data_IF_759858916327
#
_entry.id   IF_759858916327
#
_cell.length_a   1.000
_cell.length_b   1.000
_cell.length_c   1.000
_cell.angle_alpha   90.00
_cell.angle_beta   90.00
_cell.angle_gamma   90.00
#
_symmetry.space_group_name_H-M   'P 1'
#
loop_
_entity.id
_entity.type
_entity.pdbx_description
1 polymer ?
#
# COMPACT_ATOMS: atom_id res chain seq x y z
N UNK A 1 29.95 -1.33 17.93
CA UNK A 1 29.68 -2.36 17.77
C UNK A 1 31.18 -3.13 17.38
N UNK A 2 31.73 -4.08 18.66
CA UNK A 2 32.98 -4.86 18.78
C UNK A 2 32.87 -6.20 18.29
N UNK A 3 33.58 -6.54 17.39
CA UNK A 3 33.21 -7.97 16.44
C UNK A 3 34.76 -8.78 17.32
N UNK A 4 34.48 -9.96 18.25
CA UNK A 4 35.33 -10.47 18.48
C UNK A 4 36.14 -11.18 17.25
N UNK A 5 37.63 -10.84 17.39
CA UNK A 5 38.51 -11.71 16.50
C UNK A 5 39.14 -13.39 16.81
N UNK A 6 38.18 -13.68 16.31
CA UNK A 6 38.72 -15.75 16.55
C UNK A 6 40.14 -15.76 15.93
N UNK A 7 40.77 -15.97 16.55
CA UNK A 7 42.40 -17.12 16.17
C UNK A 7 42.17 -18.24 16.31
N UNK A 8 43.29 -18.98 15.93
CA UNK A 8 43.33 -20.86 15.85
C UNK A 8 44.21 -20.57 16.80
N UNK A 9 43.92 -21.55 18.02
CA UNK A 9 43.95 -21.73 19.57
C UNK A 9 44.10 -20.70 20.49
N UNK A 10 43.02 -19.49 20.40
CA UNK A 10 42.37 -18.87 21.18
C UNK A 10 41.19 -20.07 22.56
N UNK A 11 41.76 -19.88 23.51
CA UNK A 11 40.74 -20.50 24.82
C UNK A 11 39.43 -19.62 24.60
N UNK A 12 38.43 -20.53 24.66
CA UNK A 12 36.65 -20.43 24.69
C UNK A 12 36.94 -20.01 26.92
N UNK A 13 36.28 -18.86 26.78
CA UNK A 13 35.92 -18.45 28.04
C UNK A 13 34.74 -18.13 28.04
N UNK A 14 34.03 -18.15 29.25
CA UNK A 14 32.84 -17.58 29.20
C UNK A 14 32.43 -16.16 29.03
N UNK A 15 33.66 -15.25 29.22
CA UNK A 15 33.48 -13.86 29.43
C UNK A 15 33.56 -13.63 27.52
N UNK A 16 34.49 -14.42 26.43
CA UNK A 16 34.42 -14.52 25.45
C UNK A 16 33.08 -14.80 24.64
N UNK A 17 32.32 -16.07 25.26
CA UNK A 17 31.03 -16.35 24.47
C UNK A 17 30.22 -15.02 25.16
N UNK A 18 30.00 -14.93 26.11
CA UNK A 18 29.31 -13.79 26.65
C UNK A 18 29.04 -12.46 25.83
N UNK A 19 31.01 -11.58 25.20
CA UNK A 19 30.77 -10.81 24.29
C UNK A 19 30.44 -11.48 22.81
N UNK A 20 30.90 -12.63 22.54
CA UNK A 20 29.71 -12.97 21.25
C UNK A 20 28.63 -12.89 20.93
N UNK A 21 27.74 -13.18 22.38
CA UNK A 21 26.40 -13.15 22.13
C UNK A 21 25.78 -12.04 22.60
N UNK A 22 26.12 -10.91 23.32
CA UNK A 22 25.93 -9.44 23.18
C UNK A 22 26.43 -8.76 21.71
N UNK A 23 27.26 -9.08 21.13
CA UNK A 23 27.55 -8.84 19.50
C UNK A 23 26.71 -8.98 18.48
N UNK A 24 26.12 -10.30 18.55
CA UNK A 24 24.91 -10.86 17.90
C UNK A 24 24.14 -10.36 17.97
N UNK A 25 23.49 -10.38 19.60
CA UNK A 25 22.06 -9.06 20.12
C UNK A 25 22.06 -7.63 19.34
N UNK A 26 23.29 -7.15 19.30
CA UNK A 26 23.40 -5.97 18.81
C UNK A 26 23.46 -5.59 17.49
N UNK A 27 23.82 -6.90 17.05
CA UNK A 27 23.55 -6.85 15.39
C UNK A 27 22.18 -6.95 14.99
N UNK A 28 21.51 -7.65 15.63
CA UNK A 28 19.91 -8.05 15.71
C UNK A 28 18.78 -6.86 15.61
N UNK A 29 19.21 -6.44 17.09
CA UNK A 29 18.96 -5.06 17.47
C UNK A 29 18.92 -4.14 16.43
N UNK A 30 20.11 -3.77 15.92
CA UNK A 30 20.25 -3.02 14.98
C UNK A 30 19.80 -3.10 13.44
N UNK A 31 19.72 -4.62 13.06
CA UNK A 31 19.30 -5.08 11.72
C UNK A 31 17.09 -4.95 12.35
N UNK A 32 16.92 -5.05 13.13
CA UNK A 32 15.53 -4.61 13.66
C UNK A 32 15.27 -3.31 13.67
N UNK A 33 15.79 -2.55 13.88
CA UNK A 33 15.60 -1.21 13.53
C UNK A 33 15.87 -0.64 12.53
N UNK A 34 16.89 -0.73 11.56
CA UNK A 34 16.67 -0.86 9.87
C UNK A 34 15.51 -0.97 9.38
N UNK A 35 15.07 -2.58 9.46
CA UNK A 35 13.64 -3.08 9.12
C UNK A 35 12.68 -2.39 9.56
N UNK A 36 12.38 -2.30 10.49
CA UNK A 36 11.26 -1.63 11.39
C UNK A 36 10.81 -0.12 10.70
N UNK A 37 12.20 0.58 10.15
CA UNK A 37 12.35 1.94 9.79
C UNK A 37 11.57 3.10 10.91
N UNK A 38 11.68 2.46 12.24
CA UNK A 38 10.95 3.41 13.26
C UNK A 38 9.68 3.00 13.64
N UNK A 39 9.58 2.19 13.11
CA UNK A 39 7.89 1.45 13.71
C UNK A 39 8.43 0.15 15.10
N UNK A 40 7.54 0.25 16.08
CA UNK A 40 7.53 -0.96 16.89
C UNK A 40 6.43 -1.57 17.44
N UNK A 41 6.60 -2.54 17.68
CA UNK A 41 4.93 -3.27 18.18
C UNK A 41 5.14 -4.45 18.26
N UNK A 42 4.01 -5.27 18.87
CA UNK A 42 3.29 -6.98 17.93
C UNK A 42 3.99 -7.04 17.06
N UNK A 43 4.51 -8.54 16.67
CA UNK A 43 4.80 -9.21 16.36
C UNK A 43 3.61 -10.19 15.91
N UNK A 44 3.37 -10.76 14.55
CA UNK A 44 2.96 -12.30 14.34
C UNK A 44 3.30 -12.85 15.06
N UNK A 45 2.68 -13.85 15.81
CA UNK A 45 3.25 -14.91 16.41
C UNK A 45 1.92 -16.12 16.76
N UNK A 46 2.55 -17.36 16.52
CA UNK A 46 1.56 -18.83 16.73
C UNK A 46 0.80 -18.55 18.19
N UNK A 47 1.22 -17.73 19.29
CA UNK A 47 0.90 -17.61 20.56
C UNK A 47 0.17 -16.05 20.53
N UNK A 48 -0.91 -15.77 20.07
CA UNK A 48 -1.47 -14.59 20.38
C UNK A 48 -1.32 -13.61 21.21
N UNK A 49 -1.24 -11.83 21.39
CA UNK A 49 -1.15 -11.32 22.26
C UNK A 49 -1.99 -11.28 23.33
N UNK A 50 -2.04 -12.13 24.55
CA UNK A 50 -2.52 -12.30 25.33
C UNK A 50 -2.63 -11.07 26.93
N UNK A 51 -3.20 -10.65 27.48
CA UNK A 51 -2.84 -9.73 28.85
C UNK A 51 -4.63 -10.08 29.67
N UNK A 52 -4.02 -10.48 30.85
CA UNK A 52 -4.51 -10.42 31.89
C UNK A 52 -4.16 -9.42 33.39
N UNK A 53 -4.86 -8.81 33.56
CA UNK A 53 -4.93 -7.58 34.83
C UNK A 53 -5.76 -7.72 36.03
N UNK A 54 -5.88 -7.61 37.00
CA UNK A 54 -6.33 -7.31 38.30
C UNK A 54 -5.67 -5.99 38.52
N UNK A 55 -6.66 -4.97 38.53
CA UNK A 55 -6.60 -3.99 38.68
C UNK A 55 -7.31 -3.43 40.43
N UNK A 56 -6.67 -3.35 41.46
CA UNK A 56 -6.90 -2.84 42.88
C UNK A 56 -7.30 -1.44 43.13
N UNK A 57 -7.57 -1.01 44.10
CA UNK A 57 -7.46 0.63 44.65
C UNK A 57 -5.82 0.73 45.11
N UNK A 58 -5.45 1.73 43.63
CA UNK A 58 -4.22 1.88 43.90
C UNK A 58 -3.09 0.95 43.64
N UNK A 59 -3.26 0.21 42.65
CA UNK A 59 -2.03 -0.92 42.30
C UNK A 59 -3.12 -1.68 40.96
N UNK A 60 -2.04 -2.29 40.06
CA UNK A 60 -2.53 -2.95 38.96
C UNK A 60 -1.65 -4.26 39.07
N UNK A 61 -1.90 -5.44 38.98
CA UNK A 61 -1.25 -6.91 39.11
C UNK A 61 -1.35 -7.24 37.59
N UNK A 62 -0.29 -7.66 37.44
CA UNK A 62 -0.63 -8.17 35.75
C UNK A 62 -0.34 -9.88 36.36
N UNK A 63 -1.72 -10.65 36.17
CA UNK A 63 -1.78 -11.68 36.27
C UNK A 63 -0.94 -12.78 35.05
N UNK A 64 -1.50 -12.58 33.75
CA UNK A 64 -0.72 -13.25 32.68
C UNK A 64 0.04 -11.82 31.78
N UNK A 65 0.59 -12.29 30.76
CA UNK A 65 1.27 -11.84 29.75
C UNK A 65 1.80 -12.95 28.80
N UNK A 66 1.26 -12.63 27.24
CA UNK A 66 1.91 -13.52 26.17
C UNK A 66 1.95 -12.59 25.38
N UNK A 67 3.60 -11.86 25.24
CA UNK A 67 4.15 -10.87 24.45
C UNK A 67 5.17 -11.10 23.34
N UNK A 68 5.04 -11.12 22.04
CA UNK A 68 5.74 -11.17 21.08
C UNK A 68 5.92 -9.85 20.65
N UNK A 69 7.25 -8.94 20.57
CA UNK A 69 6.92 -7.73 20.27
C UNK A 69 8.63 -7.25 19.91
N UNK A 70 8.63 -5.99 18.86
CA UNK A 70 9.83 -5.16 19.33
C UNK A 70 9.87 -3.78 19.39
N UNK A 71 10.55 -3.21 20.45
CA UNK A 71 10.79 -1.92 21.32
C UNK A 71 10.95 -0.75 20.14
N UNK A 72 10.95 0.22 20.69
CA UNK A 72 11.00 1.63 19.61
C UNK A 72 12.75 1.10 19.48
N UNK A 73 13.31 1.15 20.78
CA UNK A 73 14.93 0.64 20.61
C UNK A 73 15.77 -0.83 19.42
N UNK A 74 14.60 -1.21 19.85
CA UNK A 74 15.06 -2.42 18.66
C UNK A 74 14.97 -3.98 19.62
N UNK A 75 14.48 -3.56 20.74
CA UNK A 75 14.67 -4.63 21.89
C UNK A 75 13.62 -5.81 21.46
N UNK A 76 13.61 -7.16 21.51
CA UNK A 76 12.88 -8.03 21.30
C UNK A 76 12.36 -8.47 22.29
N UNK A 77 11.24 -8.30 22.79
CA UNK A 77 10.57 -8.95 23.87
C UNK A 77 9.48 -9.86 23.31
N UNK A 78 9.90 -11.25 24.53
CA UNK A 78 8.93 -12.93 24.35
C UNK A 78 9.10 -13.24 25.49
N UNK A 79 8.22 -12.10 26.08
CA UNK A 79 7.40 -12.39 27.38
C UNK A 79 6.16 -13.50 27.05
N UNK A 80 6.41 -14.85 27.79
CA UNK A 80 5.50 -15.53 28.38
C UNK A 80 5.41 -15.93 30.22
N UNK A 81 4.79 -15.04 30.67
CA UNK A 81 3.91 -14.93 32.32
C UNK A 81 3.28 -15.53 32.52
N UNK A 82 3.16 -16.41 33.57
CA UNK A 82 2.10 -16.39 34.41
C UNK A 82 2.19 -16.25 36.16
N UNK A 83 1.98 -15.12 36.83
CA UNK A 83 1.98 -14.86 38.08
C UNK A 83 1.79 -16.19 38.99
N UNK A 84 0.64 -17.46 38.15
CA UNK A 84 0.73 -18.83 39.20
C UNK A 84 1.65 -19.50 39.31
N UNK A 85 2.59 -19.07 37.92
CA UNK A 85 3.98 -20.57 38.30
C UNK A 85 5.00 -19.23 38.34
N UNK A 86 5.02 -18.23 37.90
CA UNK A 86 6.32 -17.30 37.52
C UNK A 86 6.40 -16.01 38.76
N UNK A 87 6.93 -16.26 39.95
CA UNK A 87 7.61 -15.06 40.56
C UNK A 87 8.64 -14.42 40.10
N UNK A 88 9.19 -14.29 39.06
CA UNK A 88 10.37 -13.41 39.12
C UNK A 88 10.10 -12.01 38.86
N UNK A 89 8.78 -11.75 38.15
CA UNK A 89 8.43 -10.41 37.76
C UNK A 89 8.11 -9.63 39.12
N UNK A 90 8.28 -8.50 39.07
CA UNK A 90 7.42 -7.58 40.16
C UNK A 90 6.27 -7.09 39.02
N UNK A 91 4.88 -8.31 39.70
CA UNK A 91 3.34 -8.03 39.11
C UNK A 91 2.25 -6.67 39.41
N UNK A 92 2.88 -6.61 40.65
CA UNK A 92 2.64 -5.46 41.26
C UNK A 92 2.86 -3.75 41.09
N UNK A 93 2.26 -2.82 40.21
CA UNK A 93 2.59 -1.37 39.79
C UNK A 93 1.80 -1.02 40.81
N UNK A 94 2.45 -0.06 41.85
CA UNK A 94 1.23 1.17 42.04
C UNK A 94 0.82 2.06 40.95
N UNK A 95 0.04 2.91 41.32
CA UNK A 95 -0.92 3.58 40.82
C UNK A 95 -0.38 4.86 41.51
N UNK A 96 -0.23 5.63 40.69
CA UNK A 96 0.64 7.06 41.37
C UNK A 96 -1.00 8.23 41.16
N UNK A 97 -0.86 8.75 42.13
CA UNK A 97 -2.11 9.33 42.87
C UNK A 97 -1.51 10.98 42.40
N UNK A 98 -2.04 11.06 41.16
CA UNK A 98 -1.42 11.90 40.58
C UNK A 98 -2.51 13.16 40.39
N UNK A 99 -3.13 14.19 40.93
CA UNK A 99 -4.68 14.86 40.58
C UNK A 99 -4.70 15.52 39.47
N UNK A 100 -5.93 15.08 38.28
CA UNK A 100 -5.96 15.15 36.97
C UNK A 100 -5.72 14.39 36.52
N UNK A 101 -5.10 13.45 36.64
CA UNK A 101 -4.32 12.42 35.48
C UNK A 101 -5.29 11.42 35.41
N UNK A 102 -6.38 11.10 34.80
CA UNK A 102 -7.54 9.70 34.77
C UNK A 102 -7.09 8.78 33.60
N UNK A 103 -5.75 8.63 32.95
CA UNK A 103 -5.48 8.06 32.26
C UNK A 103 -3.52 7.67 32.29
N UNK A 104 -2.93 6.21 31.95
CA UNK A 104 -2.13 5.82 31.87
C UNK A 104 -2.10 4.71 30.96
N UNK A 105 -0.39 4.08 30.06
CA UNK A 105 -0.45 3.42 29.88
C UNK A 105 0.65 2.27 30.21
N UNK A 106 -0.01 1.32 30.33
CA UNK A 106 0.60 0.48 31.12
C UNK A 106 2.26 -0.21 29.80
N UNK A 107 3.09 -0.55 29.97
CA UNK A 107 3.95 -0.74 29.30
C UNK A 107 4.79 -1.86 29.54
N UNK A 108 5.41 -3.26 29.24
CA UNK A 108 6.25 -3.87 29.19
C UNK A 108 7.57 -3.57 28.95
N UNK A 109 8.90 -3.17 29.64
CA UNK A 109 10.00 -2.38 29.76
C UNK A 109 11.14 -4.07 29.39
N UNK A 110 11.80 -4.22 28.33
CA UNK A 110 12.88 -5.05 28.11
C UNK A 110 14.13 -4.27 29.09
N UNK A 111 14.81 -5.09 30.09
CA UNK A 111 15.78 -4.36 30.56
C UNK A 111 17.23 -4.93 30.36
N UNK A 112 17.45 -4.32 28.69
CA UNK A 112 19.16 -5.21 27.82
C UNK A 112 20.37 -5.45 29.73
N UNK A 113 20.72 -6.66 29.26
CA UNK A 113 22.19 -6.72 30.12
C UNK A 113 21.25 -7.40 31.23
N UNK A 114 20.17 -7.62 31.81
CA UNK A 114 19.80 -8.37 32.76
C UNK A 114 19.15 -10.00 32.30
N UNK A 115 19.73 -10.77 33.27
CA UNK A 115 19.09 -12.43 32.86
C UNK A 115 19.35 -12.73 33.67
N UNK A 116 17.63 -13.78 34.08
CA UNK A 116 17.57 -14.66 35.08
C UNK A 116 17.70 -16.26 35.31
N UNK A 117 18.80 -16.66 36.07
CA UNK A 117 18.86 -17.98 36.04
C UNK A 117 17.78 -18.81 35.91
N UNK A 118 17.30 -19.57 35.04
CA UNK A 118 16.53 -20.68 35.01
C UNK A 118 16.90 -21.99 35.46
N UNK A 119 16.35 -23.07 35.90
CA UNK A 119 16.93 -24.40 35.90
C UNK A 119 17.32 -24.97 34.44
N UNK A 120 18.89 -26.18 34.67
CA UNK A 120 18.91 -26.78 33.46
C UNK A 120 20.00 -25.53 32.83
N UNK A 121 20.25 -24.46 33.42
CA UNK A 121 21.64 -23.61 33.19
C UNK A 121 21.52 -22.65 32.08
N UNK A 122 20.20 -22.24 31.63
CA UNK A 122 19.83 -21.44 30.73
C UNK A 122 19.46 -20.33 31.87
N UNK A 123 18.94 -19.09 30.87
CA UNK A 123 19.46 -17.34 31.52
C UNK A 123 17.99 -17.42 30.49
N UNK A 124 17.00 -16.16 30.82
CA UNK A 124 16.26 -15.52 30.44
C UNK A 124 16.06 -13.98 30.53
N UNK A 125 15.85 -13.24 29.30
CA UNK A 125 15.41 -11.88 29.99
C UNK A 125 14.86 -11.17 30.91
N UNK A 126 15.02 -10.11 31.46
CA UNK A 126 14.55 -9.75 32.68
C UNK A 126 13.38 -8.84 31.73
N UNK A 127 12.35 -8.56 32.56
CA UNK A 127 11.42 -7.26 31.46
C UNK A 127 10.83 -6.81 32.84
N UNK A 128 10.03 -5.64 33.23
CA UNK A 128 9.79 -4.99 34.20
C UNK A 128 8.41 -4.10 33.91
N UNK A 129 7.58 -4.05 34.33
CA UNK A 129 6.14 -3.27 33.94
C UNK A 129 6.32 -1.61 34.63
N UNK A 130 5.82 -0.72 33.84
CA UNK A 130 5.81 0.91 34.45
C UNK A 130 4.28 1.16 33.97
N UNK A 131 3.87 1.83 34.36
CA UNK A 131 3.07 2.91 33.98
C UNK A 131 3.40 4.33 33.89
N UNK A 132 3.07 4.90 32.36
CA UNK A 132 3.43 5.79 31.59
C UNK A 132 2.82 6.73 31.42
N UNK A 133 2.16 8.31 31.54
CA UNK A 133 1.38 9.38 31.63
C UNK A 133 1.29 9.21 29.78
N UNK A 134 0.14 9.13 29.04
CA UNK A 134 -0.11 9.41 27.46
C UNK A 134 1.19 10.19 27.06
N UNK A 135 1.13 11.44 27.53
CA UNK A 135 1.74 12.20 27.07
C UNK A 135 3.32 12.34 26.81
N UNK A 136 3.89 11.62 27.92
CA UNK A 136 5.40 11.84 27.80
C UNK A 136 5.61 10.19 26.86
N UNK A 137 6.91 10.94 26.75
CA UNK A 137 7.58 10.31 25.32
C UNK A 137 8.07 8.83 26.12
N UNK A 138 7.66 7.84 25.02
CA UNK A 138 7.81 6.43 25.88
C UNK A 138 9.67 6.02 25.62
N UNK A 139 9.75 5.19 26.97
CA UNK A 139 11.73 4.86 26.77
C UNK A 139 11.67 3.62 25.39
N UNK A 140 12.76 3.92 24.92
CA UNK A 140 12.90 3.04 24.00
C UNK A 140 12.92 1.72 24.36
N UNK A 141 13.40 0.96 25.30
CA UNK A 141 13.02 -0.59 25.80
C UNK A 141 11.70 -0.57 26.11
N UNK A 142 10.63 0.32 25.98
CA UNK A 142 9.33 0.20 26.45
C UNK A 142 8.32 -0.36 25.10
N UNK A 143 7.44 -1.36 25.77
CA UNK A 143 6.22 -1.55 24.88
C UNK A 143 4.83 -1.58 25.04
N UNK A 144 3.90 -0.24 24.91
CA UNK A 144 2.75 -0.12 25.11
C UNK A 144 2.07 -1.71 25.28
N UNK A 145 1.37 -1.79 26.61
CA UNK A 145 0.62 -2.87 26.24
C UNK A 145 -1.23 -3.05 26.87
N UNK A 146 -1.37 -2.17 27.29
CA UNK A 146 -2.44 -1.85 27.73
C UNK A 146 -2.76 -0.36 28.26
N UNK A 147 -4.01 0.51 28.02
CA UNK A 147 -4.42 1.86 28.26
C UNK A 147 -5.03 1.38 29.75
N UNK A 148 -4.88 1.87 30.62
CA UNK A 148 -5.53 2.11 32.04
C UNK A 148 -6.13 3.55 32.29
N UNK A 149 -7.54 3.32 32.34
CA UNK A 149 -8.38 4.64 32.45
C UNK A 149 -9.31 4.89 33.88
N UNK A 150 -9.33 6.00 34.32
CA UNK A 150 -10.41 5.85 35.38
C UNK A 150 -11.93 6.68 34.91
N UNK A 151 -12.92 5.97 35.08
CA UNK A 151 -14.15 5.86 35.05
C UNK A 151 -14.59 4.72 36.08
N UNK A 152 -15.18 5.87 37.39
CA UNK A 152 -15.74 5.10 38.41
C UNK A 152 -15.21 4.07 38.89
N UNK A 153 -13.78 4.53 39.04
CA UNK A 153 -12.57 3.49 39.37
C UNK A 153 -11.50 2.98 37.95
N UNK A 154 -10.19 3.04 38.90
CA UNK A 154 -9.32 2.18 37.56
C UNK A 154 -9.91 1.20 36.46
N UNK A 155 -9.67 0.59 35.50
CA UNK A 155 -9.97 0.24 34.19
C UNK A 155 -9.44 -0.48 33.22
N UNK A 156 -9.34 -1.20 32.23
CA UNK A 156 -8.57 -1.24 31.10
C UNK A 156 -9.25 -1.01 30.13
N UNK A 157 -9.13 -0.15 29.63
CA UNK A 157 -9.91 -0.10 28.04
C UNK A 157 -9.82 -0.53 27.13
N UNK A 158 -10.61 -2.26 27.28
CA UNK A 158 -9.99 -3.03 25.88
C UNK A 158 -10.74 -2.49 24.75
N UNK A 159 -11.68 -1.83 24.75
CA UNK A 159 -12.17 -1.06 23.46
C UNK A 159 -11.64 -0.24 22.50
N UNK A 160 -11.50 0.89 23.20
CA UNK A 160 -10.40 1.41 22.14
C UNK A 160 -9.09 1.22 22.11
N UNK A 161 -8.11 0.62 22.86
CA UNK A 161 -6.88 0.56 22.88
C UNK A 161 -6.69 -0.47 22.19
N UNK A 162 -5.73 -0.26 21.46
CA UNK A 162 -4.56 -2.07 20.86
C UNK A 162 -3.33 -1.65 21.21
N UNK A 163 -2.79 -2.71 21.42
CA UNK A 163 -0.96 -2.45 21.55
C UNK A 163 -0.49 -2.06 20.00
N UNK A 164 0.30 -1.30 19.81
CA UNK A 164 1.03 -1.03 18.89
C UNK A 164 1.52 -2.25 17.94
N UNK A 165 1.02 -2.61 16.07
CA UNK A 165 1.45 -3.45 16.01
C UNK A 165 2.43 -3.08 14.89
N UNK A 166 3.44 -4.32 14.32
CA UNK A 166 4.20 -3.93 13.31
C UNK A 166 3.21 -4.36 12.01
N UNK A 167 2.45 -5.29 12.11
CA UNK A 167 1.48 -5.83 11.24
C UNK A 167 0.09 -6.22 11.76
N UNK A 168 -0.44 -5.96 10.59
CA UNK A 168 -2.16 -5.87 10.87
C UNK A 168 -2.50 -7.52 11.15
N UNK A 169 -1.73 -8.74 11.01
CA UNK A 169 -1.83 -10.01 11.69
C UNK A 169 -1.25 -9.99 13.15
N UNK A 170 -0.53 -9.28 13.75
CA UNK A 170 0.27 -9.41 14.74
C UNK A 170 -1.08 -8.86 16.00
N UNK A 171 -2.50 -8.66 15.69
CA UNK A 171 -3.58 -8.67 16.75
C UNK A 171 -4.91 -8.59 15.79
N UNK A 172 -5.78 -9.37 16.68
CA UNK A 172 -6.74 -10.49 16.30
C UNK A 172 -7.82 -8.81 15.32
N UNK A 173 -8.00 -7.79 16.82
CA UNK A 173 -8.94 -6.78 16.37
C UNK A 173 -8.36 -6.16 15.17
N UNK A 174 -7.13 -6.17 14.54
CA UNK A 174 -6.53 -5.43 13.24
C UNK A 174 -6.94 -6.10 12.05
N UNK A 175 -6.83 -7.69 12.06
CA UNK A 175 -7.49 -8.51 11.70
C UNK A 175 -8.95 -8.86 11.19
N UNK A 176 -9.77 -8.43 12.15
CA UNK A 176 -11.41 -7.86 11.93
C UNK A 176 -11.26 -6.19 11.38
N UNK A 177 -10.63 -5.71 11.31
CA UNK A 177 -10.45 -4.05 10.49
C UNK A 177 -10.54 -4.68 9.17
N UNK A 178 -9.42 -5.20 8.91
CA UNK A 178 -8.92 -5.76 7.33
C UNK A 178 -10.68 -6.28 6.76
N UNK A 179 -10.50 -7.50 7.86
CA UNK A 179 -11.90 -7.87 7.06
C UNK A 179 -12.86 -7.45 6.90
N UNK A 180 -13.06 -6.48 7.47
CA UNK A 180 -14.50 -5.48 7.66
C UNK A 180 -13.91 -4.95 6.09
N UNK A 181 -13.13 -4.19 5.48
CA UNK A 181 -12.65 -3.00 5.01
C UNK A 181 -13.02 -3.93 3.69
N UNK A 182 -11.91 -4.93 3.39
CA UNK A 182 -11.61 -5.93 2.38
C UNK A 182 -13.76 -5.91 1.92
N UNK A 183 -14.37 -6.20 2.69
CA UNK A 183 -15.88 -6.45 2.82
C UNK A 183 -16.31 -5.29 1.67
N UNK A 184 -16.88 -3.93 2.97
CA UNK A 184 -16.97 -2.24 2.20
C UNK A 184 -16.10 -2.30 1.02
N UNK A 185 -15.18 -2.45 0.44
CA UNK A 185 -14.65 -2.54 -0.78
C UNK A 185 -15.33 -3.21 -1.80
N UNK A 186 -15.52 -4.59 -1.48
CA UNK A 186 -16.45 -5.48 -2.40
C UNK A 186 -17.99 -5.01 -2.42
N UNK A 187 -18.38 -4.36 -1.40
CA UNK A 187 -19.85 -3.67 -1.84
C UNK A 187 -19.55 -2.20 -2.58
N UNK A 188 -18.55 -1.49 -2.30
CA UNK A 188 -18.22 -0.80 -2.61
C UNK A 188 -18.27 -0.93 -4.66
N UNK A 189 -17.54 -1.92 -4.86
CA UNK A 189 -17.00 -2.23 -6.38
C UNK A 189 -18.30 -2.91 -7.02
N UNK A 190 -19.36 -3.49 -6.42
CA UNK A 190 -20.52 -3.96 -6.83
C UNK A 190 -21.36 -3.00 -7.03
N UNK A 191 -21.45 -1.90 -6.13
CA UNK A 191 -22.38 -0.77 -6.58
C UNK A 191 -22.02 0.53 -7.40
N UNK A 192 -20.41 0.60 -7.36
CA UNK A 192 -19.90 1.49 -8.39
C UNK A 192 -20.19 1.19 -9.84
N UNK A 193 -19.83 -0.43 -9.83
CA UNK A 193 -19.87 -1.28 -11.21
C UNK A 193 -21.62 -0.78 -11.68
N UNK A 194 -22.57 -1.16 -10.67
CA UNK A 194 -24.58 -1.09 -10.95
C UNK A 194 -24.21 -0.02 -11.16
N UNK A 195 -23.77 1.37 -10.96
CA UNK A 195 -24.08 2.67 -10.88
C UNK A 195 -23.57 3.36 -12.11
N UNK A 196 -22.46 2.48 -12.71
CA UNK A 196 -21.71 3.17 -13.84
C UNK A 196 -22.38 2.30 -14.99
N UNK A 197 -23.24 0.60 -15.46
CA UNK A 197 -23.95 0.05 -15.99
C UNK A 197 -25.33 1.15 -16.23
N UNK A 198 -25.83 1.82 -14.86
CA UNK A 198 -26.81 2.88 -14.82
C UNK A 198 -26.36 3.87 -15.90
N UNK A 199 -25.44 4.42 -15.88
CA UNK A 199 -25.10 5.61 -16.93
C UNK A 199 -24.46 6.37 -15.84
N UNK A 200 -24.31 6.37 -14.64
CA UNK A 200 -23.78 7.36 -13.50
C UNK A 200 -22.48 7.60 -13.70
N UNK A 201 -21.52 8.46 -14.89
CA UNK A 201 -20.50 8.61 -15.26
C UNK A 201 -19.42 9.34 -14.53
N UNK A 202 -20.13 10.47 -13.71
CA UNK A 202 -18.90 11.41 -13.29
C UNK A 202 -18.22 10.99 -12.08
N UNK A 203 -18.86 10.96 -10.78
CA UNK A 203 -18.34 11.11 -9.84
C UNK A 203 -17.70 9.56 -9.35
N UNK A 204 -18.64 8.73 -9.72
CA UNK A 204 -18.59 7.31 -9.85
C UNK A 204 -16.96 6.29 -10.95
N UNK A 205 -16.55 7.02 -12.02
CA UNK A 205 -15.87 6.43 -12.74
C UNK A 205 -14.77 7.42 -12.44
N UNK A 206 -14.39 8.62 -11.47
CA UNK A 206 -13.14 8.81 -10.79
C UNK A 206 -12.89 8.22 -9.98
N UNK A 207 -13.77 7.64 -8.79
CA UNK A 207 -13.91 6.98 -7.42
C UNK A 207 -13.53 5.53 -7.66
N UNK A 208 -14.43 4.69 -9.25
CA UNK A 208 -13.74 3.30 -9.16
C UNK A 208 -12.92 2.72 -9.03
N UNK A 209 -11.51 3.26 -10.06
CA UNK A 209 -10.57 2.93 -10.23
C UNK A 209 -9.61 2.60 -8.73
N UNK A 210 -10.03 3.77 -7.73
CA UNK A 210 -9.47 3.54 -6.53
C UNK A 210 -9.32 2.34 -5.17
N UNK A 211 -11.24 1.99 -5.77
CA UNK A 211 -11.43 0.91 -5.64
C UNK A 211 -11.15 -0.29 -6.00
N UNK A 212 -11.08 -0.40 -6.89
CA UNK A 212 -10.10 -1.78 -7.45
C UNK A 212 -8.88 -2.18 -7.27
N UNK A 213 -8.14 -0.23 -6.85
CA UNK A 213 -6.58 -0.60 -6.89
C UNK A 213 -6.35 -0.98 -5.31
N UNK A 214 -7.16 -0.57 -4.14
CA UNK A 214 -7.44 -1.02 -2.96
C UNK A 214 -7.66 -2.44 -2.37
N UNK A 215 -8.56 -3.17 -3.45
CA UNK A 215 -9.31 -4.44 -3.11
C UNK A 215 -7.77 -5.43 -3.79
N UNK A 216 -7.44 -4.86 -4.65
CA UNK A 216 -6.36 -5.91 -5.11
C UNK A 216 -5.00 -5.78 -3.96
N UNK A 217 -4.69 -4.65 -3.48
CA UNK A 217 -3.68 -4.61 -2.28
C UNK A 217 -4.45 -5.45 -0.91
N UNK A 218 -5.49 -4.80 -0.86
CA UNK A 218 -5.84 -5.61 0.91
C UNK A 218 -6.16 -7.35 0.39
N UNK A 219 -5.99 -7.87 -0.66
CA UNK A 219 -5.60 -9.14 -1.00
C UNK A 219 -4.72 -9.73 -1.15
N UNK A 220 -3.54 -8.58 -2.15
CA UNK A 220 -2.12 -9.47 -2.14
C UNK A 220 -1.37 -9.47 -1.10
N UNK A 221 -1.20 -8.60 -0.49
CA UNK A 221 0.01 -7.33 0.83
C UNK A 221 -0.89 -7.87 1.99
N UNK A 222 -1.74 -8.75 2.49
CA UNK A 222 -2.21 -9.12 3.52
C UNK A 222 -1.56 -9.26 4.46
N UNK A 223 -0.53 -10.57 4.01
CA UNK A 223 0.61 -10.35 5.47
C UNK A 223 1.98 -9.46 6.02
N UNK A 224 1.92 -8.54 4.88
CA UNK A 224 2.59 -7.49 4.92
C UNK A 224 1.98 -6.11 5.38
N UNK A 225 0.75 -5.76 5.44
CA UNK A 225 -0.06 -4.87 5.88
C UNK A 225 0.52 -4.68 7.53
N UNK A 226 0.25 -3.13 7.48
CA UNK A 226 0.78 -2.88 8.64
C UNK A 226 -0.36 -1.88 9.18
N UNK A 227 -0.78 -1.30 10.47
CA UNK A 227 -2.15 -0.85 10.83
C UNK A 227 -2.15 0.46 10.35
N UNK A 228 -0.18 1.17 10.00
CA UNK A 228 -0.57 2.77 9.13
C UNK A 228 -0.70 2.75 8.17
N UNK A 229 -0.27 1.38 6.80
CA UNK A 229 -0.53 1.21 5.75
C UNK A 229 -2.70 1.07 5.84
N UNK A 230 -2.84 0.22 6.33
CA UNK A 230 -4.54 -0.27 6.53
C UNK A 230 -4.82 1.64 6.77
N UNK A 231 -4.70 1.98 8.34
CA UNK A 231 -5.34 3.54 7.99
C UNK A 231 -5.15 4.42 6.44
N UNK A 232 -4.07 4.29 5.89
CA UNK A 232 -3.74 5.20 4.72
C UNK A 232 -4.42 4.74 3.52
N UNK A 233 -5.11 3.42 3.26
CA UNK A 233 -5.60 2.84 2.65
C UNK A 233 -6.92 3.08 2.61
N UNK A 234 -7.37 3.23 4.15
CA UNK A 234 -8.88 3.89 4.56
C UNK A 234 -9.37 4.91 4.10
N UNK A 235 -7.98 5.84 4.45
CA UNK A 235 -7.83 7.52 4.08
C UNK A 235 -7.82 7.52 2.45
N UNK A 236 -7.13 6.94 2.00
CA UNK A 236 -7.47 6.74 0.13
C UNK A 236 -8.46 6.58 -0.30
N UNK A 237 -9.41 5.84 0.61
CA UNK A 237 -10.79 5.23 0.17
C UNK A 237 -11.76 6.98 0.55
N UNK A 238 -11.41 7.18 1.50
CA UNK A 238 -12.32 8.53 1.80
C UNK A 238 -12.16 9.33 0.77
N UNK A 239 -10.76 9.41 0.80
CA UNK A 239 -9.99 11.06 0.16
C UNK A 239 -10.68 10.47 -1.32
N UNK A 240 -10.68 9.76 -2.22
CA UNK A 240 -10.77 9.60 -3.51
C UNK A 240 -12.07 9.77 -3.64
N UNK A 241 -13.14 9.64 -2.73
CA UNK A 241 -14.41 9.64 -2.82
C UNK A 241 -14.90 11.32 -3.10
N UNK A 242 -14.31 11.79 -1.70
CA UNK A 242 -14.30 13.31 -1.61
C UNK A 242 -13.89 14.12 -2.50
N UNK A 243 -12.65 13.54 -2.93
CA UNK A 243 -12.58 14.39 -4.10
C UNK A 243 -12.80 14.17 -5.20
N UNK A 244 -13.67 13.18 -6.04
CA UNK A 244 -14.27 12.60 -7.04
C UNK A 244 -16.05 13.63 -6.83
N UNK A 245 -16.47 13.96 -5.43
CA UNK A 245 -17.60 14.42 -5.58
C UNK A 245 -17.20 15.90 -5.15
N UNK A 246 -16.69 16.53 -4.59
CA UNK A 246 -15.98 18.17 -4.69
C UNK A 246 -16.32 18.20 -5.97
N UNK A 247 -15.90 17.52 -7.30
CA UNK A 247 -15.19 18.04 -8.86
C UNK A 247 -16.74 18.39 -9.04
N UNK A 248 -17.65 17.70 -8.55
CA UNK A 248 -19.19 17.39 -9.14
C UNK A 248 -20.45 18.06 -8.27
N UNK A 249 -19.70 19.06 -7.31
CA UNK A 249 -20.99 19.65 -5.97
C UNK A 249 -21.90 18.79 -5.22
N UNK A 250 -21.26 17.32 -5.39
CA UNK A 250 -22.19 15.98 -4.57
C UNK A 250 -22.28 15.72 -3.54
N UNK A 251 -21.38 16.53 -2.55
CA UNK A 251 -21.47 16.44 -1.36
C UNK A 251 -22.11 17.65 -0.43
N UNK A 252 -22.67 17.29 0.72
CA UNK A 252 -22.88 18.42 1.48
C UNK A 252 -21.61 19.09 2.25
N UNK A 253 -21.99 20.40 2.29
CA UNK A 253 -20.56 20.67 3.39
C UNK A 253 -20.25 20.56 4.32
N UNK A 254 -21.24 19.88 5.54
CA UNK A 254 -21.06 19.63 6.58
C UNK A 254 -20.55 18.33 6.35
N UNK A 255 -20.69 17.31 5.15
CA UNK A 255 -20.10 15.66 4.98
C UNK A 255 -18.75 16.14 4.49
N UNK A 256 -18.41 16.89 3.11
CA UNK A 256 -17.33 17.14 3.34
C UNK A 256 -16.51 17.79 3.86
N UNK A 257 -16.73 18.40 5.18
CA UNK A 257 -16.00 19.18 6.31
C UNK A 257 -15.20 17.54 7.05
N UNK A 258 -16.22 17.04 7.49
CA UNK A 258 -16.12 15.54 8.04
C UNK A 258 -15.28 14.60 7.25
N UNK A 259 -15.54 14.46 5.90
CA UNK A 259 -14.07 13.54 5.37
C UNK A 259 -13.09 14.52 4.97
N UNK A 260 -12.42 15.71 5.03
CA UNK A 260 -11.74 16.60 4.68
C UNK A 260 -10.67 16.56 6.10
N UNK A 261 -11.21 16.28 7.50
CA UNK A 261 -10.35 16.32 8.65
C UNK A 261 -10.27 15.36 8.68
N UNK A 262 -10.95 13.72 8.27
CA UNK A 262 -10.65 12.35 8.83
C UNK A 262 -9.32 12.30 7.71
N UNK A 263 -9.40 12.76 6.41
CA UNK A 263 -8.38 12.15 5.39
C UNK A 263 -6.52 13.00 6.14
N UNK A 264 -6.77 14.25 6.33
CA UNK A 264 -5.32 15.01 6.96
C UNK A 264 -5.36 14.71 8.14
N UNK A 265 -5.82 13.71 9.27
CA UNK A 265 -5.29 13.47 10.41
C UNK A 265 -3.83 12.16 10.08
N UNK A 266 -2.62 12.16 10.68
CA UNK A 266 -1.37 12.10 10.89
C UNK A 266 -1.97 10.36 11.81
N UNK A 267 -0.73 9.73 11.17
CA UNK A 267 -0.92 8.83 11.82
C UNK A 267 -0.22 8.86 13.52
N UNK A 268 -0.86 8.34 14.66
CA UNK A 268 -0.51 7.76 15.75
C UNK A 268 -0.94 6.44 16.36
N UNK A 269 -0.03 5.99 17.03
CA UNK A 269 -0.27 4.32 17.02
C UNK A 269 -1.16 4.49 18.64
N UNK A 270 -1.27 5.08 19.25
CA UNK A 270 -2.38 5.30 20.05
C UNK A 270 -3.67 5.19 19.79
N UNK A 271 -4.22 6.04 19.17
CA UNK A 271 -5.37 6.49 17.99
C UNK A 271 -5.58 5.42 17.45
N UNK A 272 -4.69 4.68 16.65
CA UNK A 272 -4.86 3.80 15.39
C UNK A 272 -6.14 2.95 15.09
N UNK A 273 -6.09 2.44 15.94
CA UNK A 273 -7.36 1.40 15.43
C UNK A 273 -8.86 1.97 16.07
N UNK A 274 -8.93 3.26 16.89
CA UNK A 274 -10.35 4.01 16.60
C UNK A 274 -10.17 4.93 15.55
N UNK A 275 -9.23 5.46 14.84
CA UNK A 275 -9.34 6.04 12.97
C UNK A 275 -9.67 5.49 12.28
N UNK A 276 -9.06 3.91 12.07
CA UNK A 276 -9.60 2.95 11.11
C UNK A 276 -11.28 2.87 11.38
N UNK A 277 -11.49 2.41 12.88
CA UNK A 277 -13.03 2.25 12.78
C UNK A 277 -13.71 3.38 12.24
N UNK A 278 -13.61 4.49 12.61
CA UNK A 278 -14.01 5.77 12.27
C UNK A 278 -14.14 5.81 10.71
N UNK A 279 -12.84 5.35 10.41
CA UNK A 279 -12.95 5.54 8.66
C UNK A 279 -13.61 4.39 8.23
N UNK A 280 -13.76 3.13 8.10
CA UNK A 280 -14.52 2.09 8.43
C UNK A 280 -16.21 2.57 8.29
N UNK A 281 -16.45 3.08 8.59
CA UNK A 281 -17.82 3.99 9.19
C UNK A 281 -18.08 4.93 7.85
N UNK A 282 -17.29 5.65 7.57
CA UNK A 282 -17.02 6.37 6.52
C UNK A 282 -17.09 6.00 5.35
N UNK A 283 -16.60 4.73 4.78
CA UNK A 283 -16.38 4.20 3.82
C UNK A 283 -17.90 3.21 3.53
N UNK A 284 -18.38 2.84 4.67
CA UNK A 284 -20.08 2.25 4.70
C UNK A 284 -21.05 4.04 4.32
N UNK A 285 -20.98 4.54 5.13
CA UNK A 285 -21.62 6.02 4.71
C UNK A 285 -21.31 6.36 3.45
N UNK A 286 -19.94 6.28 2.68
CA UNK A 286 -19.21 6.21 1.07
C UNK A 286 -20.57 5.37 0.38
N UNK A 287 -20.67 4.18 0.43
CA UNK A 287 -21.49 3.05 -0.37
C UNK A 287 -22.66 3.09 0.10
N UNK A 288 -23.41 3.89 1.09
CA UNK A 288 -24.86 4.40 0.86
C UNK A 288 -24.89 5.43 -0.18
N UNK A 289 -23.65 6.66 -0.51
CA UNK A 289 -24.20 7.50 -0.88
C UNK A 289 -23.78 7.66 -2.67
N UNK A 290 -22.63 6.37 -2.78
CA UNK A 290 -23.10 5.63 -4.37
C UNK A 290 -24.33 5.33 -4.56
N UNK A 291 -25.03 4.70 -3.59
CA UNK A 291 -26.16 4.08 -4.16
C UNK A 291 -27.19 4.90 -4.87
N UNK A 292 -27.07 6.15 -3.91
CA UNK A 292 -28.17 7.38 -3.94
C UNK A 292 -27.85 7.83 -5.32
N UNK A 293 -26.63 8.22 -5.55
CA UNK A 293 -25.98 8.96 -6.82
C UNK A 293 -26.83 7.63 -8.08
N UNK A 294 -26.17 6.82 -7.61
CA UNK A 294 -27.09 5.86 -9.20
C UNK A 294 -28.74 6.17 -9.40
N UNK A 295 -29.32 6.31 -8.30
CA UNK A 295 -30.76 6.35 -8.21
C UNK A 295 -30.84 7.42 -8.89
N UNK A 296 -30.39 9.04 -8.44
CA UNK A 296 -30.43 9.70 -9.18
C UNK A 296 -29.98 9.93 -10.55
N UNK A 297 -29.53 9.24 -11.46
CA UNK A 297 -29.34 9.37 -12.71
C UNK A 297 -30.70 8.63 -13.26
N UNK A 298 -30.89 9.38 -14.48
CA UNK A 298 -32.28 8.73 -15.09
C UNK A 298 -31.66 7.57 -16.10
N UNK A 299 -32.60 6.65 -15.99
CA UNK A 299 -32.45 5.10 -16.65
C UNK A 299 -31.74 5.83 -17.74
N UNK A 300 -30.65 5.17 -18.78
CA UNK A 300 -30.10 5.85 -20.34
C UNK A 300 -31.39 5.20 -21.32
N UNK A 301 -32.13 6.40 -21.50
CA UNK A 301 -33.09 6.13 -22.78
C UNK A 301 -32.61 4.72 -23.68
N UNK A 302 -33.10 3.98 -23.60
CA UNK A 302 -33.13 2.52 -24.06
C UNK A 302 -32.89 2.51 -25.68
N UNK A 303 -31.95 2.42 -26.29
CA UNK A 303 -31.68 2.90 -27.87
C UNK A 303 -32.67 2.45 -28.68
N UNK A 304 -33.68 3.33 -28.92
CA UNK A 304 -35.24 3.77 -29.41
C UNK A 304 -35.01 2.51 -30.92
N UNK A 305 -36.30 1.48 -30.77
CA UNK A 305 -35.99 0.40 -31.63
C UNK A 305 -35.37 1.73 -33.46
N UNK A 306 -34.17 1.45 -33.50
CA UNK A 306 -33.85 2.18 -34.84
C UNK A 306 -35.29 1.79 -36.02
N UNK A 307 -35.97 2.62 -35.85
CA UNK A 307 -36.84 2.78 -37.56
C UNK A 307 -36.52 2.12 -38.41
N UNK A 308 -36.75 1.31 -38.93
CA UNK A 308 -36.64 0.56 -39.94
C UNK A 308 -36.59 1.26 -41.01
N UNK A 309 -35.33 1.47 -41.51
CA UNK A 309 -35.08 2.88 -42.79
C UNK A 309 -36.05 2.72 -43.98
N UNK A 310 -37.01 3.46 -43.91
CA UNK A 310 -37.68 3.10 -45.12
C UNK A 310 -36.85 3.55 -46.17
N UNK A 311 -37.22 2.40 -47.10
CA UNK A 311 -36.96 2.75 -48.30
C UNK A 311 -36.46 3.99 -49.06
N UNK A 312 -35.70 4.08 -49.11
CA UNK A 312 -34.88 5.08 -49.45
C UNK A 312 -34.18 5.17 -50.87
N UNK A 313 -34.99 5.84 -51.69
CA UNK A 313 -34.88 5.95 -53.45
C UNK A 313 -33.58 5.87 -53.51
N UNK A 314 -33.06 4.88 -54.50
CA UNK A 314 -31.35 4.85 -54.49
C UNK A 314 -30.72 6.11 -54.65
N UNK A 315 -29.73 6.40 -53.79
CA UNK A 315 -28.77 7.57 -53.90
C UNK A 315 -27.53 7.30 -54.85
N UNK A 316 -26.98 7.76 -55.45
CA UNK A 316 -25.93 7.23 -56.08
C UNK A 316 -24.88 6.64 -55.69
N UNK A 317 -24.30 5.76 -54.68
CA UNK A 317 -23.35 5.13 -54.09
C UNK A 317 -22.23 6.08 -54.33
N UNK A 318 -21.83 6.64 -53.54
CA UNK A 318 -20.43 6.95 -53.16
C UNK A 318 -19.69 5.79 -52.57
N UNK A 319 -18.92 5.99 -53.32
CA UNK A 319 -17.77 4.63 -52.51
C UNK A 319 -17.54 4.91 -51.34
N UNK A 320 -17.58 3.58 -50.54
CA UNK A 320 -17.35 3.83 -49.04
C UNK A 320 -15.54 4.22 -49.32
N UNK A 321 -15.16 4.62 -48.16
CA UNK A 321 -14.25 5.61 -47.92
C UNK A 321 -12.63 4.10 -47.81
N UNK A 322 -12.10 3.86 -48.38
CA UNK A 322 -10.91 2.49 -48.48
C UNK A 322 -10.18 2.55 -47.40
N UNK A 323 -10.61 1.72 -46.58
CA UNK A 323 -9.15 1.80 -45.34
C UNK A 323 -8.05 2.48 -45.83
N UNK A 324 -7.18 3.09 -45.46
CA UNK A 324 -5.68 3.58 -45.41
C UNK A 324 -5.04 2.42 -45.27
N UNK A 325 -3.63 2.22 -46.03
CA UNK A 325 -2.92 1.30 -46.02
C UNK A 325 -2.13 1.15 -44.41
N UNK A 326 -1.70 0.20 -44.02
CA UNK A 326 -0.98 0.19 -42.52
C UNK A 326 0.15 0.57 -43.26
N UNK A 327 0.93 1.20 -42.13
CA UNK A 327 2.38 1.44 -42.12
C UNK A 327 3.51 0.81 -42.19
N UNK A 328 4.08 1.08 -43.16
CA UNK A 328 5.39 0.02 -43.54
C UNK A 328 6.36 0.42 -42.67
N UNK A 329 8.04 -0.63 -42.41
CA UNK A 329 9.15 0.13 -42.28
C UNK A 329 9.57 -0.24 -43.61
N UNK A 330 10.66 1.23 -43.45
CA UNK A 330 11.39 1.25 -45.02
C UNK A 330 12.53 0.68 -45.47
N UNK A 331 12.75 -0.73 -44.33
CA UNK A 331 13.59 -1.81 -44.13
C UNK A 331 13.00 -2.80 -44.44
N UNK A 332 13.25 -3.85 -45.34
CA UNK A 332 12.53 -4.92 -45.43
C UNK A 332 12.29 -5.94 -44.89
N UNK A 333 12.85 -6.30 -43.38
CA UNK A 333 13.28 -6.78 -42.06
C UNK A 333 12.19 -6.07 -41.09
N UNK A 334 11.25 -7.37 -40.81
CA UNK A 334 10.61 -7.28 -39.55
C UNK A 334 11.53 -6.86 -38.16
N UNK A 335 12.56 -7.72 -37.99
CA UNK A 335 14.16 -6.80 -37.09
C UNK A 335 15.04 -6.39 -37.44
N UNK A 336 14.66 -5.14 -36.71
CA UNK A 336 16.01 -3.76 -37.16
C UNK A 336 16.71 -3.99 -35.64
N UNK A 337 17.96 -3.64 -35.93
CA UNK A 337 19.29 -3.84 -35.14
C UNK A 337 19.87 -2.17 -35.06
N UNK A 338 19.03 -1.35 -34.01
CA UNK A 338 19.92 0.12 -33.76
C UNK A 338 20.69 0.11 -32.75
N UNK A 339 22.19 -0.17 -33.75
CA UNK A 339 23.45 0.13 -32.93
C UNK A 339 23.99 1.79 -32.57
N UNK A 340 22.97 2.54 -33.22
CA UNK A 340 23.13 4.19 -32.92
C UNK A 340 22.10 4.74 -32.10
N UNK A 341 22.67 5.25 -31.03
CA UNK A 341 22.02 6.25 -30.17
C UNK A 341 20.79 6.95 -31.05
N UNK A 342 21.28 7.61 -31.92
CA UNK A 342 20.61 8.68 -32.62
C UNK A 342 19.92 7.92 -33.89
N UNK A 343 19.47 6.74 -34.12
CA UNK A 343 19.12 5.73 -34.64
C UNK A 343 17.90 6.19 -34.88
N UNK A 344 17.42 6.47 -36.41
CA UNK A 344 15.74 6.92 -36.37
C UNK A 344 15.00 5.69 -37.70
N UNK A 345 13.89 5.20 -36.81
CA UNK A 345 13.00 4.06 -37.92
C UNK A 345 12.60 4.94 -38.91
N UNK A 346 12.75 4.74 -40.20
CA UNK A 346 11.82 5.36 -41.12
C UNK A 346 10.66 4.49 -41.48
N UNK A 347 9.18 4.93 -41.26
CA UNK A 347 8.02 4.40 -42.04
C UNK A 347 7.78 5.02 -43.21
N UNK A 348 7.25 4.42 -43.69
CA UNK A 348 6.84 5.07 -45.06
C UNK A 348 5.15 4.26 -45.21
N UNK A 349 4.60 5.24 -45.75
CA UNK A 349 3.51 5.04 -45.87
C UNK A 349 3.06 5.72 -47.14
N UNK A 350 1.79 5.13 -47.88
CA UNK A 350 1.19 5.53 -49.24
C UNK A 350 1.00 7.10 -48.96
N UNK A 351 -0.08 7.17 -48.01
CA UNK A 351 -0.52 8.44 -48.48
C UNK A 351 0.37 9.70 -47.22
N UNK A 352 0.77 10.99 -47.76
CA UNK A 352 1.51 11.93 -47.04
C UNK A 352 1.06 12.42 -46.14
N UNK A 353 -0.35 12.26 -46.23
CA UNK A 353 -1.27 13.26 -45.25
C UNK A 353 -1.63 12.35 -43.70
N UNK A 354 -1.25 11.16 -43.99
CA UNK A 354 -1.36 10.28 -42.44
C UNK A 354 -1.06 10.86 -41.65
N UNK A 355 -1.58 10.84 -40.31
CA UNK A 355 -1.01 10.31 -39.04
C UNK A 355 -0.04 9.39 -38.66
N UNK A 356 0.83 8.99 -37.98
CA UNK A 356 1.15 7.67 -37.67
C UNK A 356 1.47 7.75 -36.38
N UNK A 357 0.79 6.69 -35.29
CA UNK A 357 0.92 6.78 -34.37
C UNK A 357 1.50 5.42 -33.97
N UNK A 358 2.02 5.30 -32.62
CA UNK A 358 3.07 3.88 -32.34
C UNK A 358 2.79 3.87 -30.96
N UNK A 359 3.07 2.72 -30.26
CA UNK A 359 3.65 2.35 -29.27
C UNK A 359 4.52 1.20 -28.96
N UNK A 360 5.34 1.28 -27.39
CA UNK A 360 6.61 0.79 -27.99
C UNK A 360 6.05 -0.50 -26.57
N UNK A 361 5.34 -0.62 -26.19
CA UNK A 361 4.86 -1.53 -24.78
C UNK A 361 4.41 -2.62 -25.34
N UNK A 362 3.87 -3.36 -26.33
CA UNK A 362 2.92 -3.41 -27.08
C UNK A 362 1.48 -3.62 -27.31
N UNK A 363 1.25 -2.30 -26.56
CA UNK A 363 -0.43 -1.98 -26.75
C UNK A 363 -0.91 -1.39 -27.78
N UNK A 364 -1.69 -1.61 -28.02
CA UNK A 364 -2.62 -1.52 -29.45
C UNK A 364 -2.71 0.19 -29.17
N UNK A 365 -1.76 1.12 -30.60
CA UNK A 365 -1.84 2.43 -30.50
C UNK A 365 -3.34 3.05 -30.68
N UNK A 366 -3.55 4.41 -30.68
CA UNK A 366 -4.74 5.05 -30.89
C UNK A 366 -3.79 6.74 -31.01
N UNK A 367 -5.59 7.36 -31.35
CA UNK A 367 -5.15 9.03 -31.38
C UNK A 367 -4.36 9.37 -30.41
N UNK A 368 -4.52 9.11 -29.03
CA UNK A 368 -3.30 9.66 -27.93
C UNK A 368 -2.06 9.13 -27.82
N UNK A 369 -1.81 7.63 -28.31
CA UNK A 369 -0.35 7.54 -28.43
C UNK A 369 0.53 8.68 -28.83
N UNK A 370 1.85 8.22 -28.93
CA UNK A 370 2.71 9.29 -29.29
C UNK A 370 2.91 9.02 -31.12
N UNK A 371 2.90 10.30 -31.73
CA UNK A 371 2.94 10.35 -33.48
C UNK A 371 4.37 10.26 -33.81
N UNK A 372 4.50 9.70 -35.17
CA UNK A 372 5.93 9.78 -35.59
C UNK A 372 5.88 11.22 -36.63
N UNK A 373 7.16 11.77 -36.41
CA UNK A 373 7.54 13.00 -37.27
C UNK A 373 7.67 12.78 -38.70
N UNK A 374 6.94 14.08 -39.07
CA UNK A 374 6.54 13.58 -40.69
C UNK A 374 8.35 14.08 -41.18
N UNK A 375 8.45 13.59 -42.61
CA UNK A 375 10.10 13.78 -43.16
C UNK A 375 9.79 14.25 -44.76
N UNK A 376 11.00 14.80 -45.03
CA UNK A 376 11.16 14.95 -46.68
C UNK A 376 10.65 12.99 -47.25
N UNK A 377 11.33 12.07 -46.74
CA UNK A 377 11.10 10.55 -47.02
C UNK A 377 10.11 10.03 -46.73
N UNK A 378 9.47 10.69 -45.77
CA UNK A 378 8.63 9.96 -45.05
C UNK A 378 7.82 9.98 -43.50
N UNK A 379 8.23 9.23 -42.94
CA UNK A 379 7.84 9.43 -41.12
C UNK A 379 8.89 8.99 -40.29
N UNK A 380 9.00 9.50 -39.39
CA UNK A 380 10.08 8.87 -38.73
C UNK A 380 9.79 8.93 -37.36
N UNK A 381 10.42 7.89 -36.38
CA UNK A 381 10.37 7.50 -35.17
C UNK A 381 12.18 7.98 -34.32
N UNK A 382 12.07 8.61 -33.46
CA UNK A 382 13.19 9.03 -33.09
C UNK A 382 13.62 8.22 -31.64
N UNK A 383 14.70 7.89 -31.92
CA UNK A 383 14.94 7.05 -30.34
C UNK A 383 16.19 7.89 -29.74
N UNK A 384 15.93 8.85 -28.94
CA UNK A 384 16.97 9.88 -28.45
C UNK A 384 17.08 9.46 -26.62
N UNK A 385 18.00 8.98 -26.42
CA UNK A 385 18.67 8.91 -24.93
C UNK A 385 17.81 7.54 -24.59
N UNK A 386 17.88 6.44 -25.02
CA UNK A 386 18.16 5.31 -24.14
C UNK A 386 16.60 4.82 -23.42
N UNK A 387 16.53 3.76 -22.54
CA UNK A 387 15.53 3.22 -21.80
C UNK A 387 15.41 3.59 -20.63
N UNK A 388 14.23 4.45 -20.28
CA UNK A 388 13.74 4.68 -18.77
C UNK A 388 13.54 3.38 -18.18
N UNK A 389 14.48 2.52 -17.55
CA UNK A 389 13.31 1.69 -17.12
C UNK A 389 14.48 0.22 -16.97
N UNK A 390 15.21 -0.19 -15.62
CA UNK A 390 16.00 -0.96 -14.84
C UNK A 390 16.74 -1.95 -15.75
N UNK A 391 18.21 -1.78 -15.51
CA UNK A 391 19.03 -3.20 -16.01
C UNK A 391 18.35 -3.56 -17.11
N UNK A 392 17.97 -3.86 -18.26
CA UNK A 392 17.80 -5.09 -19.42
C UNK A 392 19.54 -5.58 -19.14
N UNK A 393 19.73 -6.53 -18.67
CA UNK A 393 21.21 -7.55 -18.80
C UNK A 393 21.23 -8.09 -20.13
N UNK A 394 19.60 -8.48 -21.16
CA UNK A 394 20.01 -8.55 -22.14
C UNK A 394 19.35 -8.01 -23.36
N UNK A 395 20.20 -7.95 -24.24
CA UNK A 395 19.23 -7.20 -25.63
C UNK A 395 17.86 -7.89 -25.76
N UNK A 396 16.94 -7.46 -25.62
CA UNK A 396 15.78 -7.71 -25.63
C UNK A 396 15.00 -7.45 -27.12
N UNK A 397 14.23 -7.80 -27.82
CA UNK A 397 13.31 -7.21 -28.69
C UNK A 397 12.08 -6.58 -28.03
N UNK A 398 11.96 -5.30 -28.42
CA UNK A 398 10.67 -4.96 -28.42
C UNK A 398 9.54 -4.90 -29.61
N UNK A 399 8.50 -5.44 -29.08
CA UNK A 399 7.74 -4.93 -29.82
C UNK A 399 6.78 -3.48 -30.46
N UNK A 400 7.23 -2.58 -31.45
CA UNK A 400 6.68 -1.54 -32.35
C UNK A 400 5.39 -2.33 -32.72
N UNK A 401 3.96 -0.99 -32.11
CA UNK A 401 2.69 -1.66 -33.10
C UNK A 401 2.59 0.34 -33.71
N UNK A 402 2.02 -0.19 -34.63
CA UNK A 402 1.94 1.69 -35.13
C UNK A 402 0.81 1.29 -36.18
N UNK A 403 0.04 2.27 -36.23
CA UNK A 403 -1.28 2.82 -37.00
C UNK A 403 -1.57 3.98 -37.80
N UNK A 404 -2.25 4.49 -39.07
CA UNK A 404 -2.14 5.39 -39.89
C UNK A 404 -3.09 5.51 -39.66
N UNK A 405 -3.44 7.30 -39.55
CA UNK A 405 -4.94 7.48 -39.68
C UNK A 405 -5.03 8.50 -40.69
N UNK A 406 -5.87 8.55 -41.38
CA UNK A 406 -6.25 9.46 -42.70
C UNK A 406 -7.47 10.35 -42.99
N UNK A 407 -7.75 11.46 -43.12
CA UNK A 407 -9.28 11.60 -42.95
C UNK A 407 -10.30 11.09 -41.63
N UNK A 408 -9.65 10.70 -40.63
CA UNK A 408 -10.38 10.30 -38.93
C UNK A 408 -10.80 8.62 -39.52
N UNK A 409 -10.24 8.24 -40.52
CA UNK A 409 -9.84 6.47 -40.97
C UNK A 409 -8.99 5.61 -40.06
N UNK A 410 -9.48 4.50 -39.78
CA UNK A 410 -7.73 3.86 -39.02
C UNK A 410 -7.62 2.70 -39.67
N UNK A 411 -6.30 2.45 -40.27
CA UNK A 411 -5.30 1.51 -40.75
C UNK A 411 -5.69 0.60 -39.78
N UNK A 412 -5.23 -0.91 -40.14
CA UNK A 412 -4.88 -2.06 -39.68
C UNK A 412 -3.36 -2.00 -39.05
N UNK A 413 -3.37 -2.91 -37.89
CA UNK A 413 -2.32 -2.36 -36.80
C UNK A 413 -1.08 -3.17 -37.26
N UNK A 414 -0.06 -2.86 -37.56
CA UNK A 414 1.24 -2.84 -38.12
C UNK A 414 2.26 -2.85 -36.76
N UNK A 415 2.86 -4.46 -37.23
CA UNK A 415 3.65 -5.05 -35.45
C UNK A 415 5.15 -5.24 -36.16
N UNK A 416 6.35 -4.83 -35.84
CA UNK A 416 7.75 -4.89 -35.61
C UNK A 416 8.50 -5.00 -34.97
N UNK A 417 9.05 -6.08 -34.79
CA UNK A 417 10.11 -6.13 -33.48
C UNK A 417 11.55 -5.19 -33.71
N UNK A 418 11.71 -4.87 -32.70
CA UNK A 418 13.19 -4.12 -33.30
C UNK A 418 14.38 -4.12 -31.33
N UNK A 419 15.52 -4.94 -32.15
CA UNK A 419 16.12 -5.32 -31.13
C UNK A 419 17.15 -4.06 -30.63
N UNK A 420 17.43 -3.44 -29.55
CA UNK A 420 18.25 -2.36 -28.95
C UNK A 420 19.47 -2.82 -28.68
N UNK A 421 20.57 -2.42 -28.86
CA UNK A 421 21.77 -3.31 -28.29
C UNK A 421 22.22 -2.28 -27.35
N UNK A 422 22.62 -2.76 -26.14
CA UNK A 422 23.05 -2.50 -24.99
C UNK A 422 24.24 -1.81 -25.00
N UNK A 423 25.52 -1.65 -26.11
CA UNK A 423 27.08 -1.69 -25.69
C UNK A 423 26.97 0.21 -26.25
N UNK A 424 26.11 0.83 -26.55
CA UNK A 424 25.93 2.07 -27.01
C UNK A 424 26.28 3.26 -26.08
N UNK A 425 27.43 4.44 -25.42
CA UNK A 425 27.41 5.15 -24.64
C UNK A 425 26.55 5.87 -24.67
N UNK A 426 25.47 6.56 -23.95
CA UNK A 426 24.68 7.62 -24.32
C UNK A 426 23.53 7.42 -24.57
N UNK A 427 22.58 6.23 -24.78
CA UNK A 427 21.28 5.74 -24.49
C UNK A 427 20.57 5.35 -23.03
N UNK A 428 20.09 6.44 -22.79
CA UNK A 428 19.20 7.07 -22.15
C UNK A 428 17.61 7.07 -21.85
N UNK A 429 16.94 6.44 -23.27
CA UNK A 429 15.49 6.16 -22.99
C UNK A 429 15.06 6.75 -24.45
N UNK A 430 14.20 6.55 -25.03
CA UNK A 430 12.91 7.31 -25.81
C UNK A 430 12.19 8.52 -25.54
N UNK A 431 12.68 9.49 -26.21
CA UNK A 431 11.64 10.61 -26.03
C UNK A 431 10.41 10.77 -27.00
N UNK A 432 9.14 10.74 -26.35
CA UNK A 432 8.15 10.46 -27.16
C UNK A 432 7.41 11.97 -27.08
#
# INVERSE_FOLDING_TARGET
MKRISWKRGMRLSDTIMRASDECTQEVMTHAFVLAAAGRFGLLPSRRPFELSLNIGQGFIDVDSLTCLAVTRGGDLIDAHFDSRFNNNFGTRIPIPDMPGVEEYILTVNAMPGQWNDVPEGFEEPVYAFALVQPDTTLPDNAMPIARIVEDHGWRMDDADFVPPCLFVASHWKYEDQLRRFADVLAQLDSKTRAALNAGSRDVIALFWPTVQQLRITADKEREFLTPMTLLADVQRCVCAFTCAADIHDALEVADAKMFHSYVLAPYNYKEAYQRIEVGLKLCVAISEKVEKLAERTPPRPEPQPQQQPQPRKPRPMMAEPSRPDAPMLAEASSTIDCKDPNTNLRVIHSNRAANIFFTTDGTEPTQRSPKATKSSSGFKISFKNGFNGGAAEDDRPMLIKMIAIVGGVCSDTAEFDIVLHKNLKGWSGITI
#
